data_IF_907662763882
#
_entry.id   IF_907662763882
#
_cell.length_a   1.000
_cell.length_b   1.000
_cell.length_c   1.000
_cell.angle_alpha   90.00
_cell.angle_beta   90.00
_cell.angle_gamma   90.00
#
_symmetry.space_group_name_H-M   'P 1'
#
loop_
_entity.id
_entity.type
_entity.pdbx_description
1 polymer ?
#
# COMPACT_ATOMS: atom_id res chain seq x y z
N UNK A 1 21.41 30.53 5.52
CA UNK A 1 21.88 29.05 4.89
C UNK A 1 21.67 28.24 5.64
N UNK A 2 20.61 27.52 6.88
CA UNK A 2 20.51 26.72 7.91
C UNK A 2 20.24 25.69 7.00
N UNK A 3 21.80 24.53 6.96
CA UNK A 3 21.37 23.21 7.25
C UNK A 3 20.29 22.57 8.39
N UNK A 4 18.88 22.44 7.45
CA UNK A 4 18.66 21.51 8.12
C UNK A 4 19.23 19.75 8.36
N UNK A 5 19.85 19.43 9.22
CA UNK A 5 19.98 18.18 9.48
C UNK A 5 19.25 17.44 9.44
N UNK A 6 18.93 16.69 8.02
CA UNK A 6 17.77 15.33 8.02
C UNK A 6 18.19 14.55 9.07
N UNK A 7 17.71 14.65 10.12
CA UNK A 7 17.06 13.99 10.99
C UNK A 7 15.92 12.85 10.04
N UNK A 8 16.42 11.71 10.24
CA UNK A 8 15.39 10.45 8.94
C UNK A 8 14.38 10.51 9.58
N UNK A 9 13.38 10.85 8.90
CA UNK A 9 11.88 10.80 9.41
C UNK A 9 11.50 9.48 9.81
N UNK A 10 10.87 8.89 10.73
CA UNK A 10 11.02 8.08 10.97
C UNK A 10 9.05 7.80 10.66
N UNK A 11 8.64 6.33 11.11
CA UNK A 11 7.17 5.71 11.12
C UNK A 11 6.57 6.39 11.79
N UNK A 12 6.96 6.61 13.28
CA UNK A 12 6.64 7.03 14.20
C UNK A 12 5.95 8.80 14.03
N UNK A 13 7.00 9.27 12.88
CA UNK A 13 6.42 10.96 12.81
C UNK A 13 5.50 11.03 11.80
N UNK A 14 5.32 10.35 11.01
CA UNK A 14 4.46 10.16 9.72
C UNK A 14 3.06 9.92 10.62
N UNK A 15 2.90 8.58 11.71
CA UNK A 15 1.52 8.51 11.92
C UNK A 15 1.10 9.09 12.99
N UNK A 16 2.62 10.86 13.77
CA UNK A 16 1.75 11.48 14.26
C UNK A 16 1.27 12.60 13.53
N UNK A 17 2.19 12.47 12.51
CA UNK A 17 1.47 13.62 11.32
C UNK A 17 -0.29 13.52 11.10
N UNK A 18 -0.11 11.98 10.20
CA UNK A 18 -1.94 11.67 10.32
C UNK A 18 -2.50 11.84 11.04
N UNK A 19 -2.17 11.20 12.60
CA UNK A 19 -3.42 11.77 13.77
C UNK A 19 -3.57 13.27 14.10
N UNK A 20 -2.65 14.08 13.66
CA UNK A 20 -2.65 15.50 14.21
C UNK A 20 -3.49 16.06 13.18
N UNK A 21 -3.74 15.50 12.22
CA UNK A 21 -4.72 16.18 10.96
C UNK A 21 -5.77 15.14 10.72
N UNK A 22 -6.38 14.45 11.99
CA UNK A 22 -7.29 13.52 11.80
C UNK A 22 -7.35 12.75 10.77
N UNK A 23 -6.00 11.92 9.79
CA UNK A 23 -5.90 11.44 8.64
C UNK A 23 -7.42 10.22 8.51
N UNK A 24 -8.60 9.57 8.10
CA UNK A 24 -8.81 8.52 8.11
C UNK A 24 -8.62 7.37 7.48
N UNK A 25 -7.18 7.64 6.50
CA UNK A 25 -6.45 6.60 6.49
C UNK A 25 -5.35 5.92 7.30
N UNK A 26 -5.44 4.79 7.64
CA UNK A 26 -4.63 3.84 8.78
C UNK A 26 -2.90 3.79 7.76
N UNK A 27 -1.99 3.83 8.89
CA UNK A 27 -1.09 4.42 8.33
C UNK A 27 -0.40 2.79 7.34
N UNK A 28 -0.45 1.66 7.62
CA UNK A 28 -0.65 0.81 6.76
C UNK A 28 -1.29 0.99 5.26
N UNK A 29 -2.16 1.80 5.07
CA UNK A 29 -2.85 1.93 3.87
C UNK A 29 -2.06 2.90 3.05
N UNK A 30 -1.50 4.09 3.85
CA UNK A 30 -1.01 4.82 3.57
C UNK A 30 0.17 4.51 2.83
N UNK A 31 1.34 3.46 3.70
CA UNK A 31 2.50 3.29 2.85
C UNK A 31 2.22 2.72 1.55
N UNK A 32 1.26 1.51 1.65
CA UNK A 32 0.63 0.71 0.59
C UNK A 32 -0.36 1.59 -0.82
N UNK A 33 -0.69 2.19 -0.90
CA UNK A 33 -1.06 3.76 -1.38
C UNK A 33 -0.14 4.57 -1.89
N UNK A 34 0.48 4.94 -1.53
CA UNK A 34 1.88 5.61 -1.81
C UNK A 34 3.25 4.76 -2.98
N UNK A 35 2.66 3.40 -2.04
CA UNK A 35 3.66 2.39 -3.08
C UNK A 35 3.19 1.93 -3.95
N UNK A 36 1.85 1.85 -4.18
CA UNK A 36 1.50 1.81 -5.82
C UNK A 36 1.53 3.07 -6.54
N UNK A 37 1.15 4.12 -6.33
CA UNK A 37 0.68 5.17 -7.36
C UNK A 37 2.70 5.45 -7.46
N UNK A 38 3.46 5.00 -6.38
CA UNK A 38 5.33 4.99 -7.19
C UNK A 38 5.50 3.92 -8.52
N UNK A 39 4.59 3.08 -7.77
CA UNK A 39 4.70 1.94 -8.76
C UNK A 39 3.84 1.82 -10.60
N UNK A 40 2.76 2.63 -10.38
CA UNK A 40 2.07 2.92 -11.65
C UNK A 40 2.71 3.19 -12.82
N UNK A 41 2.66 2.01 -13.97
CA UNK A 41 3.15 2.43 -15.19
C UNK A 41 3.11 3.56 -15.85
N UNK A 42 1.69 4.36 -15.09
CA UNK A 42 0.91 5.72 -16.00
C UNK A 42 2.51 7.19 -15.18
N UNK A 43 2.44 8.10 -16.33
CA UNK A 43 3.46 9.00 -15.63
C UNK A 43 2.48 10.72 -15.50
N UNK A 44 1.44 10.03 -15.18
CA UNK A 44 0.28 11.30 -14.65
C UNK A 44 -0.12 10.99 -13.48
N UNK A 45 0.36 10.29 -12.17
CA UNK A 45 -0.08 10.43 -11.11
C UNK A 45 0.86 11.59 -10.33
N UNK A 46 -0.12 12.60 -9.73
CA UNK A 46 0.52 13.16 -8.93
C UNK A 46 0.66 13.06 -7.68
N UNK A 47 1.68 13.30 -7.23
CA UNK A 47 2.08 13.45 -5.69
C UNK A 47 1.30 13.70 -4.66
N UNK A 48 0.78 15.00 -4.94
CA UNK A 48 0.22 15.88 -4.12
C UNK A 48 -1.18 15.71 -4.50
N UNK A 49 -1.63 15.23 -5.55
CA UNK A 49 -3.10 14.54 -5.65
C UNK A 49 -3.21 12.88 -4.53
N UNK A 50 -2.38 12.03 -4.75
CA UNK A 50 -1.90 11.10 -3.99
C UNK A 50 -2.03 11.36 -2.49
N UNK A 51 -1.34 12.69 -1.81
CA UNK A 51 -1.60 12.83 -0.43
C UNK A 51 -3.12 13.80 -0.18
N UNK A 52 -3.36 14.36 -0.90
CA UNK A 52 -4.75 14.76 -0.58
C UNK A 52 -6.52 13.89 -0.88
N UNK A 53 -5.99 12.74 -1.41
CA UNK A 53 -6.94 11.71 -1.25
C UNK A 53 -6.65 10.73 -0.09
N UNK A 54 -5.92 11.10 0.68
CA UNK A 54 -5.84 10.50 2.04
C UNK A 54 -6.84 11.25 3.21
N UNK A 55 -7.42 12.34 2.86
CA UNK A 55 -8.66 13.28 3.17
C UNK A 55 -9.64 13.39 1.95
N UNK A 56 -9.92 12.52 1.41
CA UNK A 56 -11.30 12.29 0.65
C UNK A 56 -11.10 13.68 -0.47
N UNK A 57 -10.06 13.96 -0.96
CA UNK A 57 -9.61 14.72 -2.10
C UNK A 57 -9.66 15.99 -1.29
N UNK A 58 -9.86 16.04 -0.63
CA UNK A 58 -9.48 17.62 0.14
C UNK A 58 -8.55 18.44 1.36
N UNK A 59 -7.44 18.78 1.32
CA UNK A 59 -6.61 18.94 2.57
C UNK A 59 -7.36 19.25 3.76
N UNK A 60 -6.77 18.98 4.91
CA UNK A 60 -7.53 19.69 6.08
C UNK A 60 -6.89 21.17 6.20
N UNK A 61 -7.51 21.75 7.06
CA UNK A 61 -7.30 22.96 7.39
C UNK A 61 -6.36 23.44 8.06
N UNK A 62 -5.57 24.29 7.58
CA UNK A 62 -4.09 24.60 8.24
C UNK A 62 -4.28 26.03 9.02
N UNK A 63 -3.69 26.02 10.21
CA UNK A 63 -3.62 27.24 10.45
C UNK A 63 -2.91 28.93 9.59
N UNK A 64 -1.31 27.84 9.34
CA UNK A 64 -0.31 28.51 8.99
C UNK A 64 0.03 27.38 7.10
N UNK A 65 0.80 28.87 6.50
CA UNK A 65 1.09 27.69 5.43
C UNK A 65 2.29 27.09 5.81
N UNK A 66 3.34 27.71 6.88
CA UNK A 66 4.54 26.36 7.22
C UNK A 66 3.74 25.54 7.42
N UNK A 67 2.48 24.67 7.93
CA UNK A 67 2.21 23.98 8.55
C UNK A 67 1.83 22.64 7.02
N UNK A 68 1.45 23.35 6.03
CA UNK A 68 1.57 22.56 4.95
C UNK A 68 2.81 22.34 4.52
N UNK A 69 4.16 23.01 4.44
CA UNK A 69 5.09 22.74 4.29
C UNK A 69 6.07 21.57 5.21
N UNK A 70 5.06 21.61 6.31
CA UNK A 70 5.45 20.33 7.27
C UNK A 70 5.39 19.38 7.29
N UNK A 71 3.88 19.08 6.47
CA UNK A 71 2.57 18.28 6.14
C UNK A 71 3.78 17.38 4.74
N UNK A 72 4.29 18.67 3.92
CA UNK A 72 4.51 17.49 2.74
C UNK A 72 6.10 17.31 2.94
N UNK A 73 7.08 17.73 4.02
CA UNK A 73 8.13 17.32 4.18
C UNK A 73 8.13 16.32 4.73
N UNK A 74 6.79 15.89 5.95
CA UNK A 74 6.63 14.53 6.28
C UNK A 74 6.39 13.16 5.17
N UNK A 75 5.49 13.91 4.51
CA UNK A 75 4.97 13.01 3.57
C UNK A 75 5.57 12.69 2.12
N UNK A 76 5.77 13.85 1.78
CA UNK A 76 6.49 13.61 0.43
C UNK A 76 8.25 13.20 0.69
N UNK A 77 8.89 14.47 0.80
CA UNK A 77 10.20 14.76 0.97
C UNK A 77 10.96 12.79 1.68
N UNK A 78 9.71 12.47 3.26
CA UNK A 78 10.41 11.75 4.04
C UNK A 78 9.55 10.43 3.52
N UNK A 79 8.17 10.12 3.28
CA UNK A 79 7.93 8.59 3.36
C UNK A 79 7.70 8.48 1.96
N UNK A 80 7.47 9.38 0.93
CA UNK A 80 7.10 8.85 -0.26
C UNK A 80 8.83 8.94 -1.16
N UNK A 81 9.81 9.45 -0.77
CA UNK A 81 10.96 9.17 -1.21
C UNK A 81 11.75 8.19 -0.69
N UNK A 82 11.64 7.79 0.83
CA UNK A 82 11.63 6.17 1.68
C UNK A 82 11.25 5.38 0.54
N UNK A 83 9.55 4.94 -0.03
CA UNK A 83 9.58 3.84 -0.33
C UNK A 83 9.90 4.10 -2.18
N UNK A 84 10.58 5.29 -2.66
CA UNK A 84 11.10 4.84 -3.86
C UNK A 84 12.61 4.25 -3.75
N UNK A 85 13.13 3.89 -2.92
CA UNK A 85 14.00 2.67 -2.21
C UNK A 85 13.42 1.51 -3.04
N UNK A 86 12.20 1.02 -2.55
CA UNK A 86 11.76 -0.71 -3.27
C UNK A 86 11.34 -0.61 -4.51
N UNK A 87 11.75 0.25 -5.69
CA UNK A 87 11.97 0.00 -7.09
C UNK A 87 13.55 -0.31 -7.05
N UNK A 88 14.20 -1.11 -6.14
CA UNK A 88 15.37 -1.82 -6.17
C UNK A 88 15.26 -3.10 -5.61
N UNK A 89 15.86 -3.99 -6.51
CA UNK A 89 15.42 -5.76 -6.20
C UNK A 89 16.01 -5.96 -4.96
N UNK A 90 17.10 -5.04 -4.13
CA UNK A 90 17.83 -5.40 -3.06
C UNK A 90 17.40 -4.72 -2.19
N UNK A 91 16.21 -4.07 -2.13
CA UNK A 91 15.33 -3.24 -0.84
C UNK A 91 14.32 -4.22 -1.08
N UNK A 92 13.26 -5.14 -1.34
CA UNK A 92 11.96 -5.29 -0.88
C UNK A 92 11.47 -4.75 -0.26
N UNK A 93 10.26 -4.18 -0.64
CA UNK A 93 9.09 -3.52 0.48
C UNK A 93 8.18 -4.94 1.27
N UNK A 94 8.36 -4.59 2.52
CA UNK A 94 7.64 -5.71 3.62
C UNK A 94 6.64 -4.64 4.29
N UNK A 95 5.28 -5.55 4.25
CA UNK A 95 3.87 -5.15 5.20
C UNK A 95 4.32 -4.73 6.57
N UNK A 96 3.31 -4.44 6.74
CA UNK A 96 3.41 -4.13 8.62
C UNK A 96 3.66 -6.10 9.58
N UNK A 97 4.46 -5.53 10.10
CA UNK A 97 4.35 -6.84 11.17
C UNK A 97 4.14 -6.29 12.52
N UNK A 98 3.29 -7.48 13.32
CA UNK A 98 2.46 -7.60 14.66
C UNK A 98 2.27 -8.82 15.26
N UNK A 99 2.83 -9.07 16.14
CA UNK A 99 2.10 -10.37 16.78
C UNK A 99 0.34 -10.32 16.62
N UNK A 100 0.54 -11.57 16.35
CA UNK A 100 -0.91 -11.71 16.16
C UNK A 100 -1.58 -13.34 17.09
N UNK A 101 -2.21 -13.29 18.26
CA UNK A 101 -2.31 -14.41 18.99
C UNK A 101 -3.70 -14.95 17.96
N UNK A 102 -4.20 -15.96 18.37
CA UNK A 102 -4.67 -16.57 17.47
C UNK A 102 -6.25 -16.95 18.02
N UNK A 103 -6.69 -15.73 18.56
CA UNK A 103 -7.80 -15.40 18.77
C UNK A 103 -8.79 -14.56 17.48
N UNK A 104 -10.06 -14.71 17.48
CA UNK A 104 -10.99 -14.84 16.85
C UNK A 104 -10.92 -13.54 16.31
N UNK A 105 -10.84 -12.12 17.35
CA UNK A 105 -10.58 -10.66 17.06
C UNK A 105 -9.32 -10.27 16.82
N UNK A 106 -7.89 -11.00 16.61
CA UNK A 106 -6.24 -10.66 16.41
C UNK A 106 -6.25 -11.13 14.98
N UNK A 107 -6.90 -12.48 14.49
CA UNK A 107 -6.84 -12.98 13.34
C UNK A 107 -8.06 -12.28 12.12
N UNK A 108 -9.43 -11.96 12.93
CA UNK A 108 -9.97 -10.88 11.75
C UNK A 108 -9.16 -9.28 11.94
N UNK A 109 -8.52 -9.08 12.77
CA UNK A 109 -7.79 -7.66 12.76
C UNK A 109 -6.97 -7.94 11.38
N UNK A 110 -6.19 -9.22 11.68
CA UNK A 110 -5.10 -9.35 10.90
C UNK A 110 -5.28 -9.67 9.05
N UNK A 111 -6.86 -10.01 9.01
CA UNK A 111 -7.00 -9.93 7.69
C UNK A 111 -7.61 -8.89 7.38
N UNK A 112 -8.38 -8.07 8.44
CA UNK A 112 -8.03 -6.38 7.82
C UNK A 112 -7.74 -5.87 7.12
N UNK A 113 -5.96 -5.73 8.39
CA UNK A 113 -5.10 -4.88 7.80
C UNK A 113 -4.30 -5.36 6.54
N UNK A 114 -4.32 -6.80 6.29
CA UNK A 114 -4.06 -6.91 4.90
C UNK A 114 -4.96 -6.81 3.83
N UNK A 115 -5.87 -6.93 3.68
CA UNK A 115 -7.50 -6.50 3.26
C UNK A 115 -7.15 -4.88 2.81
N UNK A 116 -6.86 -4.02 3.78
CA UNK A 116 -6.34 -2.29 3.90
C UNK A 116 -4.86 -2.80 3.43
N UNK A 117 -4.16 -3.22 3.31
CA UNK A 117 -2.62 -2.55 2.68
C UNK A 117 -2.81 -3.28 1.15
N UNK A 118 -3.37 -4.30 0.82
CA UNK A 118 -3.54 -4.75 -0.49
C UNK A 118 -4.59 -3.30 -0.87
N UNK A 119 -5.42 -3.37 -0.95
CA UNK A 119 -6.34 -2.01 -1.57
C UNK A 119 -5.77 -0.81 -1.80
N UNK A 120 -4.81 -0.63 -0.62
CA UNK A 120 -4.47 0.90 -0.86
C UNK A 120 -3.27 0.97 -1.68
N UNK A 121 -2.40 -0.62 -2.00
CA UNK A 121 -1.15 -0.59 -3.14
C UNK A 121 -2.40 -0.33 -4.57
N UNK A 122 -3.68 -1.45 -4.71
CA UNK A 122 -4.01 -1.35 -5.90
C UNK A 122 -4.68 -0.01 -6.02
N UNK A 123 -5.47 0.45 -5.22
CA UNK A 123 -5.71 1.70 -5.36
C UNK A 123 -5.15 2.59 -5.98
N UNK A 124 -3.71 2.85 -5.40
CA UNK A 124 -2.33 3.90 -6.09
C UNK A 124 -2.15 3.26 -7.19
N UNK A 125 -1.85 2.00 -7.66
CA UNK A 125 -1.77 1.53 -8.40
C UNK A 125 -2.14 1.70 -9.79
N UNK A 126 -3.92 1.79 -9.94
CA UNK A 126 -4.37 2.10 -10.62
C UNK A 126 -4.70 3.80 -10.79
N UNK A 127 -4.68 4.84 -9.47
CA UNK A 127 -5.00 5.94 -9.42
C UNK A 127 -5.73 6.62 -10.12
N UNK A 128 -7.19 6.03 -9.42
CA UNK A 128 -8.39 6.29 -9.66
C UNK A 128 -9.04 5.82 -11.40
N UNK A 129 -7.83 5.55 -12.43
CA UNK A 129 -9.06 4.43 -13.48
C UNK A 129 -9.33 3.51 -12.68
N UNK A 130 -10.30 3.42 -13.81
CA UNK A 130 -10.55 1.71 -14.02
C UNK A 130 -10.02 0.86 -14.72
N UNK A 131 -8.79 1.15 -15.38
CA UNK A 131 -8.18 0.52 -16.23
C UNK A 131 -7.19 0.86 -16.21
N UNK A 132 -5.95 0.29 -16.65
CA UNK A 132 -4.38 0.36 -16.25
C UNK A 132 -3.99 -0.51 -17.48
N UNK A 133 -2.49 -0.12 -18.31
CA UNK A 133 -1.87 -1.27 -19.02
C UNK A 133 -0.75 -1.67 -18.46
N UNK A 134 -0.79 -2.70 -17.99
CA UNK A 134 0.29 -2.99 -17.18
C UNK A 134 1.18 -4.16 -17.94
N UNK A 135 2.80 -4.21 -17.83
CA UNK A 135 3.38 -5.46 -18.79
C UNK A 135 2.83 -6.75 -17.92
N UNK A 136 2.75 -7.91 -18.66
CA UNK A 136 2.02 -8.82 -18.72
C UNK A 136 2.44 -9.48 -17.58
N UNK A 137 3.58 -9.97 -16.90
CA UNK A 137 4.04 -10.26 -15.22
C UNK A 137 3.31 -9.51 -14.59
N UNK A 138 3.40 -8.09 -14.28
CA UNK A 138 2.77 -7.22 -13.27
C UNK A 138 1.14 -7.57 -13.50
N UNK A 139 0.64 -7.77 -14.29
CA UNK A 139 -0.61 -7.97 -14.62
C UNK A 139 -1.34 -9.12 -14.34
N UNK A 140 -0.24 -10.39 -14.55
CA UNK A 140 -0.52 -11.84 -13.56
C UNK A 140 -0.51 -11.78 -11.96
N UNK A 141 0.58 -11.03 -11.57
CA UNK A 141 1.15 -10.20 -10.25
C UNK A 141 -0.21 -9.85 -9.73
N UNK A 142 -1.30 -8.58 -10.51
CA UNK A 142 -2.12 -8.07 -9.89
C UNK A 142 -3.17 -8.87 -10.11
N UNK A 143 -3.60 -9.82 -11.11
CA UNK A 143 -4.71 -10.75 -10.72
C UNK A 143 -5.04 -11.84 -9.19
N UNK A 144 -3.04 -12.11 -9.06
CA UNK A 144 -3.13 -12.78 -7.76
C UNK A 144 -3.34 -11.83 -6.55
N UNK A 145 -3.13 -10.28 -6.54
CA UNK A 145 -3.41 -9.56 -5.53
C UNK A 145 -4.90 -9.21 -5.17
N UNK A 146 -5.33 -8.84 -6.22
CA UNK A 146 -6.80 -9.08 -5.75
C UNK A 146 -7.79 -10.58 -5.28
N UNK A 147 -7.59 -11.65 -5.96
CA UNK A 147 -7.31 -12.69 -5.40
C UNK A 147 -7.32 -12.80 -3.54
N UNK A 148 -6.57 -12.47 -3.82
CA UNK A 148 -5.67 -12.24 -1.62
C UNK A 148 -6.66 -11.39 -0.90
N UNK A 149 -6.95 -10.22 -1.82
CA UNK A 149 -7.72 -9.11 -1.03
C UNK A 149 -8.96 -9.72 -0.83
N UNK A 150 -9.43 -10.40 -1.80
CA UNK A 150 -10.71 -10.88 -1.83
C UNK A 150 -11.04 -12.02 -0.42
N UNK A 151 -9.52 -12.70 -0.48
CA UNK A 151 -9.74 -13.92 0.23
C UNK A 151 -9.33 -13.36 1.80
N UNK A 152 -9.27 -11.98 1.72
CA UNK A 152 -8.81 -11.16 3.40
C UNK A 152 -9.88 -10.95 3.43
N UNK A 153 -10.13 -10.44 3.08
CA UNK A 153 -11.83 -9.71 3.13
C UNK A 153 -12.86 -10.58 3.41
N UNK A 154 -13.22 -11.92 2.37
CA UNK A 154 -14.04 -13.03 3.12
C UNK A 154 -13.66 -13.45 4.36
N UNK A 155 -12.53 -13.60 5.00
CA UNK A 155 -12.36 -14.18 5.97
C UNK A 155 -12.66 -13.35 7.21
N UNK A 156 -12.19 -11.86 6.93
CA UNK A 156 -12.71 -10.63 7.58
C UNK A 156 -14.00 -10.71 8.39
N UNK A 157 -15.08 -10.84 7.51
CA UNK A 157 -15.93 -10.50 7.26
C UNK A 157 -17.13 -12.19 7.82
N UNK A 158 -16.14 -13.30 7.69
CA UNK A 158 -16.33 -14.23 8.19
C UNK A 158 -16.09 -14.59 9.65
N UNK A 159 -14.81 -13.70 10.23
CA UNK A 159 -14.80 -13.64 11.51
C UNK A 159 -15.28 -12.61 12.54
N UNK A 160 -15.68 -11.57 12.14
CA UNK A 160 -16.56 -10.36 12.55
C UNK A 160 -17.76 -10.72 12.99
N UNK A 161 -18.35 -11.90 12.13
CA UNK A 161 -19.96 -12.26 12.79
C UNK A 161 -19.90 -13.32 13.63
N UNK A 162 -20.30 -12.68 15.32
CA UNK A 162 -20.31 -14.04 16.19
C UNK A 162 -20.70 -14.80 16.04
N UNK A 163 -21.83 -15.24 15.42
CA UNK A 163 -22.48 -16.71 14.83
C UNK A 163 -21.68 -17.52 14.17
N UNK A 164 -20.89 -17.27 14.00
CA UNK A 164 -19.88 -18.43 12.68
C UNK A 164 -19.23 -19.39 13.96
N UNK A 165 -18.62 -20.32 14.33
CA UNK A 165 -17.80 -21.11 15.12
C UNK A 165 -16.58 -20.39 14.82
N UNK A 166 -15.52 -20.22 15.47
CA UNK A 166 -14.62 -20.42 15.48
C UNK A 166 -13.53 -20.93 16.53
N UNK A 167 -13.23 -22.19 16.39
CA UNK A 167 -12.58 -22.98 17.42
C UNK A 167 -11.25 -22.55 17.31
N UNK A 168 -10.59 -22.60 18.22
CA UNK A 168 -9.13 -22.01 18.70
C UNK A 168 -7.93 -23.04 17.76
N UNK A 169 -8.09 -24.44 17.00
CA UNK A 169 -7.27 -25.35 16.62
C UNK A 169 -7.49 -24.64 14.91
N UNK A 170 -8.73 -24.29 14.49
CA UNK A 170 -9.29 -23.44 13.19
C UNK A 170 -8.71 -22.27 13.04
N UNK A 171 -8.86 -21.46 14.07
CA UNK A 171 -8.04 -19.89 13.93
C UNK A 171 -6.42 -19.99 14.32
N UNK A 172 -5.85 -21.21 14.80
CA UNK A 172 -4.16 -21.73 14.46
C UNK A 172 -4.02 -21.94 13.20
N UNK A 173 -4.83 -22.57 12.43
CA UNK A 173 -4.73 -22.89 11.31
C UNK A 173 -4.87 -21.67 10.47
N UNK A 174 -5.86 -21.00 10.26
CA UNK A 174 -5.82 -20.09 9.65
C UNK A 174 -4.75 -18.83 9.64
N UNK A 175 -4.79 -18.65 10.63
CA UNK A 175 -3.20 -17.47 11.19
C UNK A 175 -2.17 -17.83 10.25
N UNK A 176 -1.87 -18.68 10.63
CA UNK A 176 -0.97 -19.61 9.73
C UNK A 176 -1.32 -19.66 8.31
N UNK A 177 -2.15 -19.69 7.64
CA UNK A 177 -2.69 -19.44 6.16
C UNK A 177 -2.23 -17.96 5.99
N UNK A 178 -3.24 -16.99 6.81
CA UNK A 178 -2.39 -16.05 6.50
C UNK A 178 -1.50 -15.04 6.65
N UNK A 179 -0.47 -15.92 7.81
CA UNK A 179 1.27 -15.61 7.07
C UNK A 179 1.64 -16.04 6.29
N UNK A 180 1.00 -17.12 5.58
CA UNK A 180 1.99 -17.59 4.20
C UNK A 180 1.52 -16.59 3.09
N UNK A 181 0.24 -16.36 3.24
CA UNK A 181 -0.16 -16.08 2.24
C UNK A 181 0.06 -14.01 2.45
N UNK A 182 0.79 -13.56 3.54
CA UNK A 182 1.16 -12.37 3.32
C UNK A 182 2.70 -12.37 2.83
N UNK A 183 3.28 -13.67 2.68
CA UNK A 183 4.64 -13.82 2.12
C UNK A 183 4.30 -13.29 0.57
N UNK A 184 3.15 -14.37 0.03
CA UNK A 184 2.76 -14.11 -1.14
C UNK A 184 2.68 -12.49 -2.03
N UNK A 185 1.73 -12.07 -0.83
CA UNK A 185 1.89 -10.51 -1.20
C UNK A 185 2.51 -9.76 -0.85
N UNK A 186 3.76 -9.91 -0.25
CA UNK A 186 4.87 -9.63 -0.55
C UNK A 186 5.80 -9.84 -1.46
N UNK A 187 5.56 -11.02 -2.20
CA UNK A 187 6.30 -11.25 -3.38
C UNK A 187 5.09 -10.84 -4.59
N UNK A 188 4.35 -10.66 -4.75
CA UNK A 188 3.60 -10.40 -5.71
C UNK A 188 3.58 -8.59 -5.54
N UNK A 189 3.87 -8.10 -4.56
CA UNK A 189 3.82 -6.18 -4.94
C UNK A 189 5.12 -6.15 -5.03
N UNK A 190 5.95 -6.33 -4.59
CA UNK A 190 7.56 -5.97 -5.17
C UNK A 190 7.60 -6.96 -6.77
N UNK A 191 7.43 -7.98 -7.27
CA UNK A 191 6.92 -7.90 -8.43
C UNK A 191 6.13 -7.02 -9.04
N UNK A 192 5.38 -6.43 -9.09
CA UNK A 192 4.75 -5.74 -9.48
C UNK A 192 5.46 -4.26 -10.03
N UNK A 193 5.57 -3.89 -8.81
CA UNK A 193 7.11 -3.10 -7.98
C UNK A 193 8.32 -3.10 -9.33
N UNK A 194 8.94 -3.63 -9.16
CA UNK A 194 9.90 -4.34 -10.66
C UNK A 194 9.85 -3.95 -11.93
N UNK A 195 8.68 -4.53 -12.09
CA UNK A 195 8.38 -5.25 -13.92
C UNK A 195 7.57 -3.66 -14.14
N UNK A 196 6.98 -2.87 -13.54
CA UNK A 196 6.16 -1.57 -13.68
C UNK A 196 7.64 -0.64 -13.61
N UNK A 197 8.61 -0.88 -13.14
CA UNK A 197 9.46 0.01 -13.18
C UNK A 197 10.88 -0.52 -14.52
N UNK A 198 11.03 -1.35 -14.49
CA UNK A 198 11.67 -2.14 -15.79
C UNK A 198 10.83 -1.50 -17.11
N UNK A 199 9.51 -1.26 -16.99
CA UNK A 199 8.11 -0.69 -18.07
C UNK A 199 8.84 0.81 -18.33
N UNK A 200 8.79 1.28 -17.59
CA UNK A 200 9.10 2.73 -17.44
C UNK A 200 10.08 3.29 -18.28
N UNK A 201 11.02 1.82 -18.12
CA UNK A 201 12.67 2.74 -18.18
C UNK A 201 12.99 1.98 -20.39
N UNK A 202 12.18 1.38 -20.32
CA UNK A 202 12.48 0.70 -21.81
C UNK A 202 11.79 1.91 -22.71
N UNK A 203 12.20 2.11 -23.65
CA UNK A 203 12.77 2.87 -24.99
C UNK A 203 11.64 2.50 -25.56
N UNK A 204 10.51 3.56 -25.97
CA UNK A 204 8.90 3.42 -26.60
C UNK A 204 8.46 2.38 -28.00
N UNK A 205 9.98 2.27 -28.18
CA UNK A 205 9.58 1.24 -29.83
C UNK A 205 9.71 -0.15 -29.11
N UNK A 206 9.31 -0.60 -27.98
CA UNK A 206 9.33 -2.08 -27.21
C UNK A 206 8.08 -2.26 -26.37
N UNK A 207 7.72 -0.81 -26.05
CA UNK A 207 6.69 -0.93 -25.41
C UNK A 207 5.33 -1.53 -25.44
N UNK A 208 4.89 -1.10 -26.94
CA UNK A 208 3.32 -1.45 -27.21
C UNK A 208 3.00 -3.13 -27.38
N UNK A 209 4.21 -3.70 -27.46
CA UNK A 209 3.50 -5.07 -27.83
C UNK A 209 2.99 -6.34 -26.59
N UNK A 210 3.43 -5.95 -25.62
CA UNK A 210 3.24 -6.24 -24.51
C UNK A 210 2.76 -5.86 -22.92
N UNK A 211 1.86 -5.10 -23.43
CA UNK A 211 0.51 -4.80 -22.12
C UNK A 211 -0.41 -5.02 -22.41
N UNK A 212 -1.07 -5.46 -21.36
CA UNK A 212 -2.18 -5.66 -21.54
C UNK A 212 -3.16 -5.14 -20.09
N UNK A 213 -4.48 -4.86 -20.57
CA UNK A 213 -5.16 -4.04 -19.96
C UNK A 213 -6.08 -4.73 -19.08
N UNK A 214 -6.07 -4.06 -17.86
CA UNK A 214 -6.80 -4.89 -16.71
C UNK A 214 -8.18 -3.78 -16.25
N UNK A 215 -9.38 -4.20 -16.12
CA UNK A 215 -10.61 -3.58 -15.98
C UNK A 215 -10.96 -3.59 -14.55
#
# INVERSE_FOLDING_TARGET
>A
MSKHKTSKLSDHDVIAMLKRYNCPVPFHTVRTLFLGSIASPSFQISPIQVVQSLWGGEFPVFETPDEVNVLFDVLLSGLWNRLTGHQKSRDPFQLVRFNTEPTRESVAHLAQVRRQELGGFLDGLFGGNESIDLPEKAHQSVDVLFDLSDMFGGAANLLDDPSKPAAVDDLKGLLRNFQQMSIIVETEINRVVLDCERARKRPANFAAADNRTLH
#
